data_IF_132005548155
#
_entry.id   IF_132005548155
#
_cell.length_a   1.000
_cell.length_b   1.000
_cell.length_c   1.000
_cell.angle_alpha   90.00
_cell.angle_beta   90.00
_cell.angle_gamma   90.00
#
_symmetry.space_group_name_H-M   'P 1'
#
loop_
_entity.id
_entity.type
_entity.pdbx_description
1 polymer ?
#
# COMPACT_ATOMS: atom_id res chain seq x y z
N UNK A 1 -33.31 27.02 -8.48
CA UNK A 1 -32.48 26.68 -7.07
C UNK A 1 -32.55 25.25 -6.77
N UNK A 2 -33.81 24.88 -6.39
CA UNK A 2 -34.37 23.39 -6.21
C UNK A 2 -33.34 22.08 -6.55
N UNK A 3 -33.72 22.30 -7.89
CA UNK A 3 -32.89 21.42 -9.15
C UNK A 3 -31.50 21.05 -8.76
N UNK A 4 -30.78 22.04 -8.41
CA UNK A 4 -29.13 21.74 -7.80
C UNK A 4 -28.78 21.27 -6.14
N UNK A 5 -29.93 21.49 -5.92
CA UNK A 5 -29.55 20.66 -4.02
C UNK A 5 -29.67 19.47 -4.45
N UNK A 6 -31.17 18.86 -4.79
CA UNK A 6 -30.73 17.36 -4.94
C UNK A 6 -29.72 16.84 -5.45
N UNK A 7 -28.86 17.36 -6.50
CA UNK A 7 -27.68 16.57 -7.06
C UNK A 7 -26.44 16.82 -6.08
N UNK A 8 -26.61 17.98 -5.23
CA UNK A 8 -25.60 17.70 -3.96
C UNK A 8 -25.72 16.87 -2.96
N UNK A 9 -26.37 16.26 -2.81
CA UNK A 9 -26.37 15.65 -1.76
C UNK A 9 -26.17 14.04 -1.63
N UNK A 10 -25.22 14.40 -0.23
CA UNK A 10 -24.00 12.81 -0.12
C UNK A 10 -25.14 12.32 -0.07
N UNK A 11 -25.09 11.03 -0.67
CA UNK A 11 -26.01 9.44 -0.15
C UNK A 11 -24.90 8.57 0.92
N UNK A 12 -25.68 7.88 2.13
CA UNK A 12 -24.88 7.69 3.14
C UNK A 12 -24.63 6.17 2.47
N UNK A 13 -23.67 5.54 2.82
CA UNK A 13 -23.25 3.92 2.40
C UNK A 13 -24.23 2.96 3.08
N UNK A 14 -24.66 2.22 2.32
CA UNK A 14 -26.13 0.77 3.12
C UNK A 14 -24.24 -0.13 3.27
N UNK A 15 -24.79 -1.33 4.04
CA UNK A 15 -24.55 -2.14 4.57
C UNK A 15 -23.83 -3.40 3.50
N UNK A 16 -24.70 -3.50 2.33
CA UNK A 16 -24.08 -4.23 1.00
C UNK A 16 -23.54 -3.46 0.13
N UNK A 17 -23.16 -2.66 0.21
CA UNK A 17 -22.75 -1.61 -0.97
C UNK A 17 -21.37 -2.36 -1.81
N UNK A 18 -21.42 -2.59 -2.99
CA UNK A 18 -20.47 -2.30 -3.68
C UNK A 18 -19.53 -1.73 -4.01
N UNK A 19 -17.70 -2.29 -4.24
CA UNK A 19 -17.16 -0.69 -5.31
C UNK A 19 -17.79 -0.57 -6.23
N UNK A 20 -17.99 1.20 -6.69
CA UNK A 20 -18.38 1.70 -7.72
C UNK A 20 -17.02 2.02 -8.91
N UNK A 21 -17.53 1.49 -9.81
CA UNK A 21 -16.66 2.06 -11.25
C UNK A 21 -15.68 3.70 -10.49
N UNK A 22 -16.68 4.76 -9.97
CA UNK A 22 -15.88 6.23 -9.44
C UNK A 22 -14.63 5.59 -8.46
N UNK A 23 -14.67 4.56 -7.39
CA UNK A 23 -13.59 4.24 -6.94
C UNK A 23 -12.50 3.61 -7.29
N UNK A 24 -13.25 2.76 -8.85
CA UNK A 24 -11.93 2.06 -9.22
C UNK A 24 -11.10 3.40 -10.25
N UNK A 25 -11.91 4.12 -10.94
CA UNK A 25 -11.15 5.18 -11.39
C UNK A 25 -10.34 5.88 -10.32
N UNK A 26 -10.62 6.27 -8.89
CA UNK A 26 -10.12 6.88 -7.83
C UNK A 26 -9.16 6.34 -7.81
N UNK A 27 -8.93 4.74 -7.99
CA UNK A 27 -7.34 3.92 -7.64
C UNK A 27 -6.92 3.77 -8.65
N UNK A 28 -6.92 4.22 -9.86
CA UNK A 28 -5.76 3.90 -11.21
C UNK A 28 -4.53 5.43 -10.50
N UNK A 29 -5.05 6.60 -9.87
CA UNK A 29 -4.41 7.85 -9.78
C UNK A 29 -3.18 7.24 -8.57
N UNK A 30 -3.42 6.19 -7.78
CA UNK A 30 -2.30 4.99 -6.57
C UNK A 30 -2.06 3.91 -7.12
N UNK A 31 -2.93 3.48 -8.40
CA UNK A 31 -1.37 2.51 -9.60
C UNK A 31 -0.43 3.43 -10.03
N UNK A 32 -0.15 4.99 -10.64
CA UNK A 32 0.58 5.36 -11.07
C UNK A 32 0.96 5.71 -9.48
N UNK A 33 1.13 6.18 -8.83
CA UNK A 33 1.75 6.70 -7.35
C UNK A 33 2.36 5.60 -6.91
N UNK A 34 1.84 4.01 -6.80
CA UNK A 34 2.95 2.94 -6.78
C UNK A 34 3.90 2.92 -7.60
N UNK A 35 4.12 2.90 -8.58
CA UNK A 35 4.90 3.08 -9.99
C UNK A 35 5.53 4.05 -9.22
N UNK A 36 5.78 5.24 -8.90
CA UNK A 36 6.75 6.26 -8.92
C UNK A 36 7.23 6.16 -7.85
N UNK A 37 6.79 5.46 -6.83
CA UNK A 37 7.46 5.08 -5.69
C UNK A 37 8.64 4.21 -5.96
N UNK A 38 8.12 2.88 -6.88
CA UNK A 38 9.38 1.99 -7.02
C UNK A 38 10.36 2.98 -8.40
N UNK A 39 9.64 3.39 -8.95
CA UNK A 39 10.90 4.23 -9.99
C UNK A 39 12.07 5.13 -9.58
N UNK A 40 10.92 5.79 -7.69
CA UNK A 40 12.07 6.88 -7.53
C UNK A 40 13.02 5.26 -6.15
N UNK A 41 12.98 4.35 -5.91
CA UNK A 41 13.67 3.23 -5.52
C UNK A 41 14.97 3.00 -6.48
N UNK A 42 14.15 3.14 -7.46
CA UNK A 42 15.05 1.73 -9.22
C UNK A 42 16.17 2.75 -9.94
N UNK A 43 15.49 4.28 -9.55
CA UNK A 43 16.77 4.93 -10.05
C UNK A 43 18.20 4.90 -9.67
N UNK A 44 17.96 4.98 -7.85
CA UNK A 44 19.14 5.11 -7.44
C UNK A 44 19.08 4.28 -6.03
N UNK A 45 19.06 2.74 -6.13
CA UNK A 45 19.22 1.92 -5.16
C UNK A 45 20.04 1.82 -4.02
N UNK A 46 20.53 2.80 -3.15
CA UNK A 46 20.60 3.34 -1.96
C UNK A 46 19.83 2.59 -0.74
N UNK A 47 19.91 2.50 0.54
CA UNK A 47 19.48 2.21 2.00
C UNK A 47 18.25 3.11 1.77
N UNK A 48 19.24 4.05 1.56
CA UNK A 48 18.65 5.61 1.81
C UNK A 48 17.63 6.19 1.09
N UNK A 49 17.73 5.86 -0.28
CA UNK A 49 16.42 5.87 -1.16
C UNK A 49 15.24 5.06 -1.26
N UNK A 50 15.67 3.66 -0.50
CA UNK A 50 14.15 2.80 -0.26
C UNK A 50 13.98 3.30 0.77
N UNK A 51 14.59 3.42 2.17
CA UNK A 51 13.84 4.10 3.02
C UNK A 51 12.81 5.21 2.76
N UNK A 52 13.25 6.03 2.09
CA UNK A 52 12.67 7.06 1.45
C UNK A 52 11.58 6.57 0.83
N UNK A 53 11.68 6.44 -0.05
CA UNK A 53 10.68 5.40 -0.83
C UNK A 53 9.41 4.84 -0.48
N UNK A 54 9.85 3.91 0.85
CA UNK A 54 9.00 3.57 2.19
C UNK A 54 8.23 4.38 2.84
N UNK A 55 8.82 5.72 3.31
CA UNK A 55 8.31 6.80 3.71
C UNK A 55 6.94 7.68 2.86
N UNK A 56 7.53 7.71 1.73
CA UNK A 56 6.79 7.79 0.65
C UNK A 56 5.37 7.07 0.13
N UNK A 57 5.30 5.76 0.29
CA UNK A 57 4.62 4.70 0.34
C UNK A 57 3.58 4.85 1.49
N UNK A 58 4.53 5.12 2.81
CA UNK A 58 3.44 5.31 3.93
C UNK A 58 2.64 6.43 3.81
N UNK A 59 3.25 7.54 3.47
CA UNK A 59 2.02 9.00 3.33
C UNK A 59 1.25 8.76 2.52
N UNK A 60 1.35 8.16 0.68
CA UNK A 60 0.49 7.85 0.27
C UNK A 60 -0.88 6.83 0.34
N UNK A 61 -0.26 5.87 1.37
CA UNK A 61 -1.04 4.76 1.38
C UNK A 61 -1.93 5.51 2.30
N UNK A 62 -1.48 6.41 3.40
CA UNK A 62 -2.53 7.37 4.54
C UNK A 62 -3.50 8.30 3.64
N UNK A 63 -3.23 8.64 2.24
CA UNK A 63 -4.08 9.35 1.58
C UNK A 63 -5.04 8.66 1.15
N UNK A 64 -4.73 7.48 1.05
CA UNK A 64 -5.90 6.44 0.15
C UNK A 64 -6.66 5.93 1.46
N UNK A 65 -5.92 5.56 2.59
CA UNK A 65 -6.86 5.19 3.71
C UNK A 65 -7.70 6.23 3.86
N UNK A 66 -7.48 7.35 4.13
CA UNK A 66 -8.71 8.44 3.98
C UNK A 66 -9.90 8.25 2.75
N UNK A 67 -9.53 8.35 2.02
CA UNK A 67 -10.65 8.34 1.20
C UNK A 67 -11.29 6.97 1.00
N UNK A 68 -10.78 5.69 1.13
CA UNK A 68 -11.17 4.60 1.29
C UNK A 68 -12.47 4.34 2.87
N UNK A 69 -12.33 4.79 4.15
CA UNK A 69 -12.78 5.76 5.45
C UNK A 69 -14.10 6.11 4.34
N UNK A 70 -13.71 7.16 4.02
CA UNK A 70 -14.72 8.11 3.54
C UNK A 70 -15.56 7.90 2.94
N UNK A 71 -14.86 6.48 1.51
CA UNK A 71 -15.93 6.19 1.03
C UNK A 71 -17.39 5.03 1.34
N UNK A 72 -16.89 4.47 2.29
CA UNK A 72 -17.39 3.32 3.53
C UNK A 72 -18.22 4.21 4.12
N UNK A 73 -18.35 5.76 4.29
CA UNK A 73 -19.31 5.90 5.14
C UNK A 73 -20.96 7.31 4.23
N UNK A 74 -19.64 7.83 2.94
CA UNK A 74 -20.62 8.38 1.42
C UNK A 74 -20.08 8.07 0.47
N UNK A 75 -21.13 7.60 -0.49
CA UNK A 75 -21.34 6.99 -1.66
C UNK A 75 -19.98 8.57 -2.40
N UNK A 76 -19.27 7.50 -3.07
CA UNK A 76 -18.76 8.27 -3.72
C UNK A 76 -18.93 9.02 -4.86
N UNK A 77 -20.08 7.81 -5.77
CA UNK A 77 -20.63 7.87 -6.83
C UNK A 77 -21.98 9.31 -6.72
N UNK A 78 -22.26 9.20 -5.54
CA UNK A 78 -23.32 10.68 -5.28
C UNK A 78 -22.84 12.31 -5.62
N UNK A 79 -23.33 12.69 -6.20
CA UNK A 79 -23.40 14.12 -6.19
C UNK A 79 -21.98 15.01 -5.73
N UNK A 80 -22.07 16.14 -5.05
CA UNK A 80 -20.64 16.45 -4.83
C UNK A 80 -19.55 16.26 -4.59
N UNK A 81 -19.83 14.79 -4.04
CA UNK A 81 -18.49 13.75 -3.90
C UNK A 81 -17.80 13.39 -4.81
N UNK A 82 -18.14 13.14 -6.49
CA UNK A 82 -17.75 12.75 -6.94
C UNK A 82 -17.23 13.81 -7.81
N UNK A 83 -17.09 15.14 -7.65
CA UNK A 83 -16.08 16.09 -7.35
C UNK A 83 -15.38 16.37 -6.68
N UNK A 84 -15.57 16.24 -5.07
CA UNK A 84 -14.21 16.02 -4.80
C UNK A 84 -13.55 14.84 -4.77
N UNK A 85 -14.18 13.99 -5.20
CA UNK A 85 -13.13 12.71 -5.50
C UNK A 85 -12.32 13.08 -7.09
N UNK A 86 -13.01 13.69 -7.89
CA UNK A 86 -12.08 14.17 -8.87
C UNK A 86 -10.96 14.74 -8.82
N UNK A 87 -11.53 16.37 -7.95
CA UNK A 87 -10.28 17.25 -7.47
C UNK A 87 -9.32 16.64 -6.36
N UNK A 88 -9.25 15.67 -5.85
CA UNK A 88 -8.54 14.64 -5.01
C UNK A 88 -7.90 13.61 -6.05
N UNK A 89 -8.04 13.38 -6.57
CA UNK A 89 -7.42 12.17 -8.01
C UNK A 89 -6.70 13.57 -9.11
N UNK A 90 -6.79 14.99 -8.89
CA UNK A 90 -5.93 15.46 -10.21
C UNK A 90 -4.92 15.95 -8.84
N UNK A 91 -5.18 16.18 -7.41
CA UNK A 91 -4.25 16.67 -6.40
C UNK A 91 -2.85 15.30 -6.08
N UNK A 92 -3.11 14.13 -6.07
CA UNK A 92 -2.66 12.70 -5.91
C UNK A 92 -2.11 12.83 -6.90
N UNK A 93 -2.61 12.58 -8.67
CA UNK A 93 -1.92 12.56 -10.12
C UNK A 93 -0.08 13.65 -9.63
N UNK A 94 -0.60 15.14 -9.21
CA UNK A 94 0.47 16.25 -8.96
C UNK A 94 1.24 15.36 -7.78
N UNK A 95 0.92 15.15 -6.40
CA UNK A 95 1.82 14.61 -5.72
C UNK A 95 2.60 13.16 -6.59
N UNK A 96 1.95 12.74 -7.09
CA UNK A 96 2.80 11.42 -7.96
C UNK A 96 3.68 11.72 -9.10
N UNK A 97 3.76 12.89 -9.22
CA UNK A 97 4.59 13.63 -10.46
C UNK A 97 5.64 14.12 -10.11
N UNK A 98 6.04 14.77 -8.11
CA UNK A 98 6.36 14.78 -7.83
C UNK A 98 7.48 14.12 -7.15
N UNK A 99 6.73 12.88 -7.04
CA UNK A 99 7.58 11.51 -5.92
C UNK A 99 8.94 11.14 -7.00
N UNK A 100 9.50 11.20 -7.97
CA UNK A 100 10.63 10.42 -8.48
C UNK A 100 11.78 11.76 -8.02
N UNK A 101 11.68 12.55 -7.86
CA UNK A 101 12.38 14.11 -7.87
C UNK A 101 12.29 14.50 -5.98
N UNK A 102 11.22 13.99 -5.19
CA UNK A 102 11.07 13.94 -4.09
C UNK A 102 12.48 14.29 -3.12
N UNK A 103 13.29 14.03 -3.14
CA UNK A 103 14.28 13.81 -2.33
C UNK A 103 15.80 14.62 -3.42
N UNK A 104 15.04 14.84 -4.22
CA UNK A 104 16.29 15.51 -5.43
C UNK A 104 16.63 17.33 -5.71
N UNK A 105 17.27 17.99 -5.62
CA UNK A 105 17.61 19.05 -5.87
C UNK A 105 17.53 19.27 -7.68
N UNK A 106 15.92 19.55 -8.16
CA UNK A 106 16.31 19.67 -9.51
C UNK A 106 16.53 21.25 -9.77
N UNK A 107 17.41 21.14 -10.68
CA UNK A 107 18.04 22.59 -11.07
C UNK A 107 17.75 23.64 -11.92
N UNK A 108 16.34 23.27 -11.81
CA UNK A 108 14.83 24.38 -12.26
C UNK A 108 13.62 23.77 -12.36
N UNK A 109 12.66 24.59 -11.91
CA UNK A 109 11.05 24.39 -12.04
C UNK A 109 11.27 24.76 -10.40
N UNK A 110 9.09 24.04 -10.09
CA UNK A 110 8.98 23.73 -8.85
C UNK A 110 9.48 22.84 -7.68
N UNK A 111 9.81 23.27 -6.44
CA UNK A 111 9.90 22.44 -5.45
C UNK A 111 9.45 21.38 -4.96
N UNK A 112 9.97 19.53 -5.93
CA UNK A 112 9.07 18.70 -5.85
C UNK A 112 9.10 18.59 -4.42
N UNK A 113 10.35 18.49 -3.46
CA UNK A 113 9.57 18.28 -2.32
C UNK A 113 8.45 19.24 -1.64
N UNK A 114 8.41 20.55 -1.69
CA UNK A 114 7.47 21.19 -1.35
C UNK A 114 5.85 20.52 -2.23
N UNK A 115 6.29 20.67 -3.48
CA UNK A 115 4.86 20.28 -4.17
C UNK A 115 4.21 19.24 -3.19
N UNK A 116 5.18 18.18 -3.21
CA UNK A 116 4.09 17.23 -2.12
C UNK A 116 3.83 17.16 -1.06
N UNK A 117 4.32 18.04 -0.18
CA UNK A 117 4.06 18.10 1.04
C UNK A 117 2.56 19.06 1.23
N UNK A 118 2.69 19.90 0.06
CA UNK A 118 1.51 20.81 -0.23
C UNK A 118 0.17 20.47 -0.66
N UNK A 119 0.57 19.20 -1.96
CA UNK A 119 -0.33 18.86 -2.54
C UNK A 119 -0.91 17.27 -1.24
N UNK A 120 -0.02 16.89 0.44
CA UNK A 120 -0.35 16.07 0.30
C UNK A 120 -1.09 16.39 1.60
N UNK A 121 -0.46 17.83 2.12
CA UNK A 121 -1.95 18.95 2.74
C UNK A 121 -2.56 18.92 2.80
N UNK A 122 -3.27 19.18 1.49
CA UNK A 122 -4.45 19.35 0.03
C UNK A 122 -5.06 18.46 0.50
N UNK A 123 -5.00 17.37 0.18
CA UNK A 123 -5.63 15.85 0.14
C UNK A 123 -6.59 15.85 1.70
N UNK A 124 -5.75 15.79 2.85
CA UNK A 124 -5.78 15.91 4.26
C UNK A 124 -6.59 16.82 4.27
N UNK A 125 -6.62 18.19 3.81
CA UNK A 125 -7.99 19.41 4.22
C UNK A 125 -9.04 18.85 3.72
N UNK A 126 -8.68 18.15 2.30
CA UNK A 126 -10.25 17.67 1.30
C UNK A 126 -10.81 16.84 2.07
N UNK A 127 -10.08 16.01 3.10
CA UNK A 127 -10.65 14.44 3.46
C UNK A 127 -11.48 14.78 4.69
N UNK A 128 -10.92 16.15 5.40
CA UNK A 128 -11.00 16.66 6.95
C UNK A 128 -12.75 17.69 6.45
N UNK A 129 -12.77 18.16 5.23
CA UNK A 129 -13.97 19.20 4.72
C UNK A 129 -14.55 18.02 4.45
N UNK A 130 -14.59 16.80 3.38
CA UNK A 130 -15.65 16.40 2.94
C UNK A 130 -16.23 15.43 4.10
N UNK A 131 -15.80 15.36 4.92
CA UNK A 131 -16.25 14.98 7.02
C UNK A 131 -16.90 15.94 7.48
N UNK A 132 -16.68 16.83 7.01
CA UNK A 132 -17.43 18.03 7.42
C UNK A 132 -18.35 18.54 6.76
N UNK A 133 -18.95 18.56 5.82
CA UNK A 133 -19.92 18.57 5.22
C UNK A 133 -20.86 17.46 4.57
N UNK A 134 -20.45 16.04 5.22
CA UNK A 134 -21.15 15.08 5.15
C UNK A 134 -21.96 15.12 6.30
N UNK A 135 -21.84 15.60 7.53
CA UNK A 135 -22.60 15.24 8.38
C UNK A 135 -22.49 16.31 9.62
N UNK A 136 -23.24 17.46 8.86
CA UNK A 136 -23.33 19.09 9.77
C UNK A 136 -24.18 18.93 10.78
N UNK A 137 -24.46 17.91 10.99
CA UNK A 137 -25.29 17.26 12.81
C UNK A 137 -24.66 16.70 13.58
N UNK A 138 -23.55 16.38 13.30
CA UNK A 138 -23.17 15.31 14.77
C UNK A 138 -22.17 15.96 15.36
N UNK A 139 -22.28 16.48 16.20
CA UNK A 139 -21.12 17.08 17.48
C UNK A 139 -20.13 16.15 17.77
N UNK A 140 -20.33 14.54 18.02
CA UNK A 140 -19.18 13.97 18.03
C UNK A 140 -18.15 13.59 17.15
N UNK A 141 -19.07 13.96 16.21
CA UNK A 141 -18.01 13.40 14.82
C UNK A 141 -17.16 15.11 14.85
N UNK A 142 -17.70 16.43 14.57
CA UNK A 142 -17.08 17.66 14.47
C UNK A 142 -15.79 17.29 15.83
N UNK A 143 -16.11 17.00 16.91
CA UNK A 143 -15.09 17.15 18.07
C UNK A 143 -13.65 15.82 17.44
N UNK A 144 -14.38 14.47 17.41
CA UNK A 144 -13.01 14.15 16.42
C UNK A 144 -12.60 14.43 14.93
N UNK A 145 -13.08 15.24 14.08
CA UNK A 145 -12.46 16.13 13.00
C UNK A 145 -11.42 17.48 13.87
N UNK A 146 -12.24 17.97 14.78
CA UNK A 146 -10.87 18.55 15.11
C UNK A 146 -9.69 18.20 15.91
N UNK A 147 -10.10 17.48 16.31
CA UNK A 147 -9.27 16.53 17.38
C UNK A 147 -7.63 15.95 16.17
N UNK A 148 -8.47 15.19 15.55
CA UNK A 148 -7.48 14.93 13.88
C UNK A 148 -7.39 15.76 13.44
N UNK A 149 -7.80 16.92 13.03
CA UNK A 149 -6.81 18.39 12.59
C UNK A 149 -5.31 18.57 13.37
N UNK A 150 -5.96 18.90 14.42
CA UNK A 150 -5.28 19.01 15.87
C UNK A 150 -3.50 18.30 15.43
N UNK A 151 -4.33 16.96 16.42
CA UNK A 151 -3.26 15.51 16.52
C UNK A 151 -2.43 15.17 15.47
N UNK A 152 -3.25 14.82 14.65
CA UNK A 152 -2.84 13.95 13.57
C UNK A 152 -2.65 14.56 11.93
N UNK A 153 -2.84 15.79 11.51
CA UNK A 153 -3.00 16.30 10.66
C UNK A 153 -2.17 17.64 10.79
N UNK A 154 -1.60 18.32 11.93
CA UNK A 154 -0.65 19.20 11.80
C UNK A 154 0.48 19.29 11.99
N UNK A 155 0.70 18.42 13.26
CA UNK A 155 2.27 18.03 13.52
C UNK A 155 2.91 17.56 12.33
N UNK A 156 2.39 16.55 11.54
CA UNK A 156 3.20 15.90 10.67
C UNK A 156 3.12 17.06 10.24
N UNK A 157 2.15 17.48 8.92
CA UNK A 157 1.95 18.59 8.14
C UNK A 157 3.49 19.60 8.45
N UNK A 158 3.60 20.16 9.49
CA UNK A 158 4.43 20.78 9.75
C UNK A 158 6.07 20.61 9.79
N UNK A 159 6.01 19.16 9.89
CA UNK A 159 7.48 18.27 10.03
C UNK A 159 8.15 18.23 8.46
N UNK A 160 6.95 17.75 7.62
CA UNK A 160 6.92 17.63 6.10
C UNK A 160 7.76 18.66 5.83
N UNK A 161 6.79 19.98 5.86
CA UNK A 161 7.22 21.55 5.53
C UNK A 161 8.40 21.41 6.16
N UNK A 162 8.82 21.68 7.01
CA UNK A 162 10.28 21.54 7.90
C UNK A 162 11.34 21.61 6.80
N UNK A 163 10.98 19.63 6.62
CA UNK A 163 11.86 18.59 6.03
C UNK A 163 12.31 19.17 4.63
N UNK A 164 10.97 19.84 3.70
CA UNK A 164 10.81 20.16 2.31
C UNK A 164 11.91 21.57 2.16
N UNK A 165 12.33 21.80 3.24
CA UNK A 165 13.87 22.52 2.81
C UNK A 165 14.79 22.38 3.70
N UNK A 166 15.54 21.07 3.91
CA UNK A 166 16.08 20.21 4.24
C UNK A 166 16.51 19.28 2.72
N UNK A 167 17.36 18.75 2.67
CA UNK A 167 18.19 17.64 1.81
C UNK A 167 18.85 16.17 2.60
N UNK A 168 18.47 15.62 1.71
CA UNK A 168 19.23 13.97 2.13
C UNK A 168 19.06 13.67 3.61
N UNK A 169 19.62 13.68 4.50
CA UNK A 169 19.02 12.77 5.58
C UNK A 169 18.91 13.40 6.55
N UNK A 170 18.63 14.26 6.54
CA UNK A 170 17.90 15.40 7.43
C UNK A 170 16.43 15.66 7.08
N UNK A 171 15.85 15.62 5.49
CA UNK A 171 15.03 15.92 5.12
C UNK A 171 14.21 14.44 5.23
N UNK A 172 14.95 13.30 5.21
CA UNK A 172 14.41 11.98 5.62
C UNK A 172 13.92 11.55 7.08
N UNK A 173 14.87 12.09 7.91
CA UNK A 173 14.42 11.99 9.33
C UNK A 173 13.45 12.41 9.37
N UNK A 174 12.99 14.05 9.46
CA UNK A 174 12.12 14.64 9.32
C UNK A 174 10.58 14.62 9.11
N UNK A 175 10.59 13.54 7.81
CA UNK A 175 9.60 13.12 6.78
C UNK A 175 9.57 11.66 7.59
N UNK A 176 10.25 10.74 8.37
CA UNK A 176 10.04 9.44 9.09
C UNK A 176 9.45 9.66 10.31
N UNK A 177 10.04 10.89 10.98
CA UNK A 177 8.99 11.35 12.17
C UNK A 177 8.23 12.03 12.10
N UNK A 178 7.67 12.41 11.16
CA UNK A 178 5.82 13.06 10.57
C UNK A 178 5.78 12.09 10.46
N UNK A 179 6.03 10.59 9.94
CA UNK A 179 4.80 10.03 9.50
C UNK A 179 5.13 9.08 11.19
N UNK A 180 5.98 8.72 12.00
CA UNK A 180 6.11 8.39 13.16
C UNK A 180 4.87 9.13 13.98
N UNK A 181 4.75 10.42 13.81
CA UNK A 181 4.08 10.94 14.26
C UNK A 181 2.48 10.96 14.33
N UNK A 182 1.96 10.49 12.59
CA UNK A 182 1.28 10.52 12.47
C UNK A 182 0.10 9.19 12.36
N UNK A 183 0.65 8.08 12.45
CA UNK A 183 0.40 6.83 12.61
C UNK A 183 0.40 6.70 14.60
N UNK A 184 1.38 6.45 14.48
CA UNK A 184 1.40 6.61 16.36
C UNK A 184 0.26 7.58 17.13
N UNK A 185 0.00 8.79 16.84
CA UNK A 185 -1.00 9.72 16.66
C UNK A 185 -2.83 9.17 16.63
N UNK A 186 -2.76 8.16 15.94
CA UNK A 186 -4.03 7.79 15.26
C UNK A 186 -3.53 6.33 16.34
N UNK A 187 -2.57 5.60 16.36
CA UNK A 187 -2.65 4.57 17.33
C UNK A 187 -2.98 4.80 18.89
N UNK A 188 -2.62 5.83 18.94
CA UNK A 188 -3.05 6.53 20.47
C UNK A 188 -4.32 7.46 20.90
N UNK A 189 -4.74 7.89 19.77
CA UNK A 189 -6.25 8.62 19.82
C UNK A 189 -6.99 8.07 20.39
N UNK A 190 -7.04 6.53 19.56
CA UNK A 190 -8.64 5.84 19.57
C UNK A 190 -9.50 5.89 18.52
N UNK A 191 -10.20 4.75 18.13
CA UNK A 191 -11.31 4.90 16.98
C UNK A 191 -12.57 5.56 17.47
N UNK A 192 -12.55 6.30 19.03
CA UNK A 192 -13.60 6.64 18.85
C UNK A 192 -14.40 7.58 17.91
N UNK A 193 -15.91 7.66 16.90
CA UNK A 193 -16.53 8.17 16.49
C UNK A 193 -16.06 8.12 15.08
N UNK A 194 -14.71 7.50 14.76
CA UNK A 194 -15.12 6.52 13.40
C UNK A 194 -15.79 5.68 13.08
N UNK A 195 -16.41 5.06 11.59
CA UNK A 195 -17.38 4.06 11.61
C UNK A 195 -17.03 3.32 9.99
N UNK A 196 -17.32 1.61 10.44
CA UNK A 196 -17.28 1.01 9.12
C UNK A 196 -18.95 0.86 8.83
N UNK A 197 -19.37 1.62 7.84
CA UNK A 197 -21.02 1.17 7.79
C UNK A 197 -21.63 -0.42 6.87
N UNK A 198 -20.42 -0.55 5.65
CA UNK A 198 -19.87 -1.50 4.53
C UNK A 198 -19.09 -2.63 5.12
N UNK A 199 -18.85 -3.75 6.03
CA UNK A 199 -17.44 -4.62 5.78
C UNK A 199 -16.80 -5.17 4.86
N UNK A 200 -18.24 -5.34 4.00
CA UNK A 200 -17.60 -5.99 2.38
C UNK A 200 -16.94 -4.92 1.79
N UNK A 201 -17.60 -3.97 1.26
CA UNK A 201 -17.22 -2.83 1.02
C UNK A 201 -16.09 -2.56 0.99
N UNK A 202 -15.61 -2.47 2.56
CA UNK A 202 -14.06 -1.90 3.10
C UNK A 202 -13.33 -2.87 2.55
N UNK A 203 -13.29 -4.00 2.92
CA UNK A 203 -12.27 -5.21 2.62
C UNK A 203 -12.21 -5.53 1.42
N UNK A 204 -13.73 -5.46 0.05
CA UNK A 204 -13.37 -5.26 -1.43
C UNK A 204 -12.30 -4.34 -1.76
N UNK A 205 -12.56 -2.77 -1.54
CA UNK A 205 -11.54 -2.17 -1.52
C UNK A 205 -9.79 -2.23 -0.95
N UNK A 206 -9.81 -2.86 0.30
CA UNK A 206 -8.54 -3.29 0.32
C UNK A 206 -7.83 -3.99 -0.13
N UNK A 207 -8.83 -5.35 -1.06
CA UNK A 207 -8.53 -6.54 -2.29
C UNK A 207 -7.62 -5.58 -3.16
N UNK A 208 -8.45 -4.60 -3.84
CA UNK A 208 -8.35 -3.95 -4.97
C UNK A 208 -7.04 -3.39 -4.67
N UNK A 209 -6.27 -2.53 -3.66
CA UNK A 209 -5.04 -1.76 -3.51
C UNK A 209 -3.94 -2.31 -3.33
N UNK A 210 -3.73 -4.26 -3.20
CA UNK A 210 -3.50 -5.23 -3.13
C UNK A 210 -3.12 -5.69 -4.47
N UNK A 211 -4.39 -5.61 -5.19
CA UNK A 211 -4.59 -6.12 -6.53
C UNK A 211 -3.49 -4.86 -7.27
N UNK A 212 -3.43 -3.70 -7.11
CA UNK A 212 -2.87 -2.72 -7.68
C UNK A 212 -1.41 -2.87 -7.58
N UNK A 213 -1.01 -3.05 -6.12
CA UNK A 213 0.80 -3.49 -5.51
C UNK A 213 1.14 -4.53 -6.51
N UNK A 214 0.46 -5.62 -6.54
CA UNK A 214 0.72 -6.74 -7.31
C UNK A 214 0.93 -6.78 -8.77
N UNK A 215 0.31 -5.10 -9.63
CA UNK A 215 0.24 -4.98 -10.78
C UNK A 215 1.47 -4.24 -11.40
N UNK A 216 1.66 -3.67 -9.79
CA UNK A 216 2.95 -2.46 -10.25
C UNK A 216 4.40 -4.25 -10.37
N UNK A 217 4.35 -5.06 -9.43
CA UNK A 217 5.29 -5.38 -9.85
C UNK A 217 5.10 -6.45 -11.66
N UNK A 218 4.30 -6.53 -12.46
CA UNK A 218 3.93 -7.09 -13.34
C UNK A 218 4.80 -5.75 -14.44
N UNK A 219 4.28 -4.69 -13.62
CA UNK A 219 4.93 -3.70 -14.61
C UNK A 219 6.17 -3.19 -14.78
N UNK A 220 6.96 -3.52 -13.30
CA UNK A 220 8.21 -3.21 -13.08
C UNK A 220 8.95 -4.44 -13.84
N UNK A 221 8.49 -5.64 -14.15
CA UNK A 221 9.24 -6.73 -14.70
C UNK A 221 9.20 -6.27 -16.23
N UNK A 222 7.91 -5.88 -16.84
CA UNK A 222 8.51 -4.84 -17.83
C UNK A 222 9.26 -3.92 -18.21
N UNK A 223 9.21 -2.92 -17.31
CA UNK A 223 9.94 -2.15 -17.49
C UNK A 223 11.38 -2.57 -17.41
N UNK A 224 11.97 -3.08 -16.38
CA UNK A 224 13.27 -3.72 -16.35
C UNK A 224 13.72 -4.32 -18.02
N UNK A 225 13.04 -4.89 -18.66
CA UNK A 225 13.29 -5.41 -19.88
C UNK A 225 13.25 -4.44 -21.33
N UNK A 226 12.36 -3.17 -20.93
CA UNK A 226 12.02 -2.42 -21.87
C UNK A 226 12.82 -2.03 -23.41
N UNK A 227 14.67 -1.88 -22.71
CA UNK A 227 15.02 -1.43 -23.90
C UNK A 227 15.82 -2.70 -24.59
N UNK A 228 15.51 -3.53 -24.12
CA UNK A 228 16.64 -5.07 -24.56
C UNK A 228 15.47 -5.90 -25.33
N UNK A 229 16.66 -7.40 -26.10
CA UNK A 229 16.04 -8.24 -26.42
C UNK A 229 15.49 -9.24 -25.70
N UNK A 230 14.68 -10.09 -25.88
CA UNK A 230 13.42 -10.93 -25.70
C UNK A 230 14.69 -12.27 -25.79
N UNK A 231 14.79 -12.99 -24.48
CA UNK A 231 15.64 -13.76 -24.57
C UNK A 231 15.42 -15.32 -23.55
N UNK A 232 15.37 -16.63 -23.73
CA UNK A 232 14.59 -17.46 -23.17
C UNK A 232 14.97 -17.39 -21.14
N UNK A 233 16.26 -16.15 -20.91
CA UNK A 233 16.62 -16.48 -19.50
C UNK A 233 15.56 -14.87 -19.41
N UNK A 234 15.37 -13.58 -19.89
CA UNK A 234 14.56 -13.00 -20.16
C UNK A 234 12.87 -14.01 -19.72
N UNK A 235 12.25 -14.79 -20.31
CA UNK A 235 11.14 -15.40 -20.25
C UNK A 235 11.21 -16.14 -18.84
N UNK A 236 12.28 -16.71 -18.68
CA UNK A 236 12.73 -17.63 -17.45
C UNK A 236 12.20 -16.87 -16.12
N UNK A 237 12.93 -15.37 -16.35
CA UNK A 237 12.45 -14.36 -15.28
C UNK A 237 11.15 -14.19 -15.12
N UNK A 238 11.12 -13.88 -16.08
CA UNK A 238 9.19 -13.34 -16.10
C UNK A 238 8.45 -14.72 -15.80
N UNK A 239 8.62 -15.76 -16.22
CA UNK A 239 7.82 -16.79 -15.63
C UNK A 239 7.61 -17.02 -13.81
N UNK A 240 9.19 -16.58 -13.41
CA UNK A 240 9.59 -16.75 -12.11
C UNK A 240 8.79 -15.84 -11.10
N UNK A 241 8.83 -14.26 -12.39
CA UNK A 241 8.38 -13.10 -11.42
C UNK A 241 6.80 -13.32 -11.08
N UNK A 242 6.48 -13.65 -12.21
CA UNK A 242 5.06 -14.17 -12.26
C UNK A 242 4.53 -15.21 -11.17
N UNK A 243 5.10 -16.35 -10.94
CA UNK A 243 4.88 -17.58 -10.10
C UNK A 243 4.62 -16.63 -8.95
N UNK A 244 5.88 -16.19 -8.70
CA UNK A 244 5.87 -15.31 -7.50
C UNK A 244 4.78 -14.73 -6.92
N UNK A 245 4.25 -13.59 -7.81
CA UNK A 245 3.12 -12.94 -7.42
C UNK A 245 1.83 -13.60 -7.36
N UNK A 246 1.81 -14.46 -8.58
CA UNK A 246 1.13 -15.54 -8.44
C UNK A 246 0.84 -15.95 -7.06
N UNK A 247 1.45 -16.98 -6.10
CA UNK A 247 1.60 -16.95 -4.81
C UNK A 247 1.50 -16.12 -3.34
N UNK A 248 2.19 -14.64 -4.17
CA UNK A 248 1.73 -13.61 -2.97
C UNK A 248 -0.11 -13.75 -3.31
N UNK A 249 -0.21 -13.11 -4.38
CA UNK A 249 -2.04 -13.19 -4.76
C UNK A 249 -2.76 -14.47 -4.55
N UNK A 250 -2.73 -16.00 -4.40
CA UNK A 250 -3.08 -16.82 -3.88
C UNK A 250 -3.17 -16.47 -2.05
N UNK A 251 -2.18 -16.52 -1.45
CA UNK A 251 -2.00 -16.17 0.43
C UNK A 251 -2.71 -14.84 0.38
N UNK A 252 -2.68 -13.92 -0.17
CA UNK A 252 -3.84 -12.96 0.18
C UNK A 252 -5.49 -13.08 0.14
N UNK A 253 -6.12 -13.58 -2.02
CA UNK A 253 -7.37 -13.72 -1.70
C UNK A 253 -8.02 -15.05 -1.24
N UNK A 254 -7.03 -15.74 -1.31
CA UNK A 254 -7.93 -17.25 -1.12
C UNK A 254 -8.02 -17.58 0.85
N UNK A 255 -6.56 -16.82 1.26
CA UNK A 255 -6.53 -17.21 3.15
C UNK A 255 -6.75 -15.56 3.60
N UNK A 256 -6.82 -14.85 2.94
CA UNK A 256 -6.51 -13.77 4.35
C UNK A 256 -7.87 -12.83 4.39
N UNK A 257 -8.40 -12.80 3.06
CA UNK A 257 -9.04 -11.74 2.79
C UNK A 257 -10.58 -12.02 3.31
N UNK A 258 -11.19 -13.12 2.64
CA UNK A 258 -12.36 -13.63 2.90
C UNK A 258 -12.30 -14.00 4.97
N UNK A 259 -11.08 -14.50 5.60
CA UNK A 259 -11.19 -14.40 6.50
C UNK A 259 -11.31 -13.15 7.63
N UNK A 260 -10.88 -12.14 7.01
CA UNK A 260 -10.66 -10.40 7.70
C UNK A 260 -12.03 -10.28 7.29
N UNK A 261 -12.37 -10.26 6.53
CA UNK A 261 -13.73 -9.76 6.32
C UNK A 261 -14.71 -10.06 7.00
N UNK A 262 -15.06 -11.69 7.18
CA UNK A 262 -15.81 -12.49 7.80
C UNK A 262 -15.48 -11.58 9.34
N UNK A 263 -14.07 -11.64 10.01
CA UNK A 263 -13.99 -10.95 11.01
C UNK A 263 -14.60 -9.66 11.70
N UNK A 264 -14.73 -8.76 10.30
CA UNK A 264 -14.93 -7.48 10.59
C UNK A 264 -16.53 -7.40 10.51
N UNK A 265 -17.21 -8.57 9.89
CA UNK A 265 -18.22 -8.42 10.05
C UNK A 265 -19.31 -8.90 10.73
N UNK A 266 -18.43 -9.31 11.61
CA UNK A 266 -18.89 -10.19 12.82
C UNK A 266 -18.40 -9.43 13.97
N UNK A 267 -17.94 -7.87 13.68
CA UNK A 267 -17.94 -7.09 15.51
C UNK A 267 -18.83 -5.97 15.07
N UNK A 268 -18.96 -5.11 16.06
CA UNK A 268 -20.32 -4.16 15.74
C UNK A 268 -19.08 -2.57 16.73
N UNK A 269 -19.71 -1.49 16.17
CA UNK A 269 -19.49 -0.27 17.41
C UNK A 269 -18.10 -0.35 17.19
N UNK A 270 -16.82 0.37 18.62
CA UNK A 270 -16.00 0.86 18.22
C UNK A 270 -14.69 -0.47 18.19
N UNK A 271 -15.42 -1.92 18.36
CA UNK A 271 -14.48 -3.20 18.36
C UNK A 271 -14.79 -2.93 16.84
N UNK A 272 -15.35 -2.91 16.14
CA UNK A 272 -15.26 -3.14 14.66
C UNK A 272 -14.73 -2.19 13.86
N UNK A 273 -14.38 -0.87 14.41
CA UNK A 273 -13.72 0.46 13.91
C UNK A 273 -12.56 -0.12 14.54
N UNK A 274 -11.71 -0.42 15.59
CA UNK A 274 -10.44 -0.95 15.96
C UNK A 274 -9.93 -2.01 14.74
N UNK A 275 -10.80 -2.82 14.61
CA UNK A 275 -10.33 -4.36 13.90
C UNK A 275 -9.80 -3.70 12.73
N UNK A 276 -11.23 -2.59 12.07
CA UNK A 276 -11.03 -1.84 10.46
C UNK A 276 -9.72 -1.71 10.74
N UNK A 277 -8.94 -0.40 11.79
CA UNK A 277 -7.79 0.64 12.02
C UNK A 277 -6.81 -0.63 11.76
N UNK A 278 -6.68 -1.74 12.95
CA UNK A 278 -5.64 -2.40 12.93
C UNK A 278 -5.60 -3.74 11.74
N UNK A 279 -6.19 -4.08 11.31
CA UNK A 279 -5.96 -4.95 10.37
C UNK A 279 -5.99 -4.50 8.75
N UNK A 280 -7.20 -3.48 8.66
CA UNK A 280 -7.10 -2.76 7.13
C UNK A 280 -5.99 -1.73 7.13
N UNK A 281 -6.12 -0.79 8.13
CA UNK A 281 -5.17 0.30 7.78
C UNK A 281 -3.68 0.50 7.96
N UNK A 282 -3.44 -0.44 8.93
CA UNK A 282 -1.94 -0.41 9.49
C UNK A 282 -1.54 -1.85 8.90
N UNK A 283 -1.97 -3.21 8.94
CA UNK A 283 -1.47 -4.30 8.88
C UNK A 283 -1.43 -4.45 7.15
N UNK A 284 -2.22 -4.04 6.22
CA UNK A 284 -2.08 -4.05 5.12
C UNK A 284 -0.49 -2.89 4.45
N UNK A 285 -0.80 -2.04 5.31
CA UNK A 285 0.31 -1.61 4.75
C UNK A 285 1.60 -2.27 4.35
N UNK A 286 2.38 -3.32 5.34
CA UNK A 286 3.53 -3.97 5.43
C UNK A 286 2.78 -5.09 4.19
N UNK A 287 1.68 -5.84 3.57
CA UNK A 287 1.48 -6.18 2.49
C UNK A 287 1.94 -5.59 1.34
N UNK A 288 1.28 -4.07 1.12
CA UNK A 288 1.95 -3.35 -0.09
C UNK A 288 3.09 -2.88 -0.14
N UNK A 289 3.86 -2.74 0.62
CA UNK A 289 5.28 -2.56 1.13
C UNK A 289 5.87 -3.38 0.78
N UNK A 290 5.87 -4.95 1.15
CA UNK A 290 6.15 -5.87 0.60
C UNK A 290 6.28 -6.50 -0.65
N UNK A 291 5.19 -5.94 -1.52
CA UNK A 291 4.81 -6.09 -2.75
C UNK A 291 6.17 -5.14 -3.85
N UNK A 292 6.23 -4.01 -3.09
CA UNK A 292 6.41 -2.77 -3.63
C UNK A 292 8.35 -3.09 -4.05
N UNK A 293 8.31 -3.81 -2.60
CA UNK A 293 10.11 -3.78 -2.66
C UNK A 293 10.11 -5.13 -3.47
N UNK A 294 9.54 -6.18 -3.45
CA UNK A 294 9.71 -7.36 -4.21
C UNK A 294 9.65 -6.82 -5.51
N UNK A 295 8.49 -6.09 -6.06
CA UNK A 295 8.53 -5.52 -7.76
C UNK A 295 10.04 -4.51 -8.24
N UNK A 296 11.15 -3.77 -6.98
CA UNK A 296 11.85 -3.09 -7.32
C UNK A 296 12.96 -4.55 -7.47
N UNK A 297 13.27 -5.24 -6.67
CA UNK A 297 14.12 -6.49 -6.84
C UNK A 297 13.52 -6.92 -8.25
N UNK A 298 12.40 -7.47 -8.38
CA UNK A 298 12.47 -8.09 -9.74
C UNK A 298 12.79 -7.34 -10.79
N UNK A 299 11.97 -5.66 -11.11
CA UNK A 299 12.76 -5.00 -11.62
C UNK A 299 14.16 -5.21 -12.22
N UNK A 300 15.00 -5.49 -11.14
CA UNK A 300 16.37 -5.23 -11.19
C UNK A 300 16.93 -6.65 -11.63
N UNK A 301 16.54 -7.75 -11.50
CA UNK A 301 16.72 -9.01 -11.47
C UNK A 301 16.56 -9.09 -13.11
N UNK A 302 15.21 -8.55 -13.31
CA UNK A 302 14.93 -8.98 -15.14
C UNK A 302 16.19 -7.99 -15.81
N UNK A 303 16.42 -6.51 -15.42
CA UNK A 303 17.18 -5.86 -16.08
C UNK A 303 18.33 -6.39 -16.02
N UNK A 304 19.46 -7.11 -14.95
CA UNK A 304 20.54 -7.64 -15.33
C UNK A 304 20.20 -9.06 -16.09
N UNK A 305 19.47 -9.61 -16.10
CA UNK A 305 18.91 -10.93 -17.05
C UNK A 305 19.24 -10.68 -18.37
N UNK A 306 18.70 -9.30 -18.83
CA UNK A 306 18.05 -8.71 -20.20
C UNK A 306 19.23 -8.00 -20.98
N UNK A 307 20.19 -7.06 -20.17
CA UNK A 307 21.34 -6.63 -19.90
C UNK A 307 22.43 -7.42 -20.20
N UNK A 308 23.01 -8.48 -21.07
CA UNK A 308 23.98 -8.94 -20.98
C UNK A 308 25.00 -8.49 -21.64
N UNK A 309 24.87 -7.26 -21.95
CA UNK A 309 26.47 -6.28 -22.25
C UNK A 309 26.80 -5.63 -20.86
N UNK A 310 26.13 -6.00 -20.08
CA UNK A 310 26.73 -5.06 -18.50
C UNK A 310 27.21 -6.00 -17.92
N UNK A 311 26.36 -7.13 -17.68
CA UNK A 311 26.07 -7.79 -16.39
C UNK A 311 26.25 -9.62 -17.37
N UNK A 312 26.84 -10.59 -16.44
CA UNK A 312 27.12 -11.88 -16.37
C UNK A 312 25.56 -12.63 -16.22
N UNK A 313 25.03 -13.51 -16.46
CA UNK A 313 23.95 -14.50 -16.18
C UNK A 313 24.68 -14.89 -15.13
N UNK A 314 25.42 -15.13 -14.76
CA UNK A 314 26.23 -15.94 -13.60
C UNK A 314 26.10 -14.90 -12.07
N UNK A 315 26.01 -13.46 -12.69
CA UNK A 315 26.31 -12.36 -12.05
C UNK A 315 25.09 -12.58 -10.75
N UNK A 316 25.35 -12.81 -9.34
CA UNK A 316 24.27 -12.38 -8.69
C UNK A 316 23.75 -10.72 -8.63
N UNK A 317 22.76 -10.66 -7.22
CA UNK A 317 22.22 -9.57 -6.94
C UNK A 317 22.89 -8.48 -5.79
N UNK A 318 23.25 -7.68 -5.95
CA UNK A 318 24.16 -6.53 -4.82
C UNK A 318 23.44 -5.73 -4.20
N UNK A 319 23.70 -5.37 -2.39
CA UNK A 319 23.29 -4.48 -2.40
C UNK A 319 22.11 -4.38 -1.79
N UNK A 320 21.20 -3.37 -1.90
CA UNK A 320 20.04 -3.47 -1.74
C UNK A 320 19.23 -3.85 -1.76
N UNK A 321 19.32 -3.97 -3.43
CA UNK A 321 17.96 -4.63 -4.27
C UNK A 321 18.08 -6.29 -3.91
N UNK A 322 19.00 -6.58 -3.89
CA UNK A 322 19.26 -8.22 -2.82
C UNK A 322 18.22 -8.36 -1.98
N UNK A 323 18.40 -7.52 -0.71
CA UNK A 323 17.54 -7.43 0.15
C UNK A 323 16.09 -7.41 -0.23
N UNK A 324 15.76 -5.98 -1.27
CA UNK A 324 14.78 -5.95 -1.31
C UNK A 324 13.73 -6.93 -2.20
N UNK A 325 14.51 -8.00 -2.62
CA UNK A 325 13.82 -8.95 -3.21
C UNK A 325 12.99 -9.95 -2.76
N UNK A 326 13.75 -10.80 -1.37
CA UNK A 326 13.78 -11.75 -0.66
C UNK A 326 12.77 -11.09 0.91
N UNK A 327 13.81 -9.79 1.09
CA UNK A 327 12.84 -8.72 1.70
C UNK A 327 11.55 -8.31 2.15
N UNK A 328 11.47 -7.87 0.79
CA UNK A 328 9.92 -8.03 0.30
C UNK A 328 8.60 -8.64 0.58
N UNK A 329 9.33 -9.89 0.28
CA UNK A 329 8.36 -11.49 0.62
C UNK A 329 8.28 -11.64 2.17
N UNK A 330 9.60 -10.90 2.77
CA UNK A 330 10.17 -11.44 4.20
C UNK A 330 8.85 -10.60 4.88
N UNK A 331 8.61 -8.91 4.08
CA UNK A 331 7.46 -8.24 5.13
C UNK A 331 6.06 -8.32 4.73
N UNK A 332 6.05 -8.63 3.57
CA UNK A 332 4.69 -9.24 3.10
C UNK A 332 4.13 -10.91 3.82
N UNK A 333 4.81 -11.63 4.16
CA UNK A 333 4.85 -12.69 5.03
C UNK A 333 4.36 -12.30 6.57
N UNK A 334 4.97 -11.69 6.75
CA UNK A 334 4.97 -11.27 8.59
C UNK A 334 4.01 -10.40 8.56
N UNK A 335 3.48 -9.51 7.89
CA UNK A 335 2.03 -8.68 7.30
C UNK A 335 0.62 -9.36 6.98
N UNK A 336 1.21 -10.98 6.75
CA UNK A 336 0.45 -11.70 6.43
C UNK A 336 0.32 -12.39 7.56
N UNK A 337 1.38 -13.46 8.55
CA UNK A 337 1.10 -13.59 10.11
C UNK A 337 0.75 -12.46 11.29
N UNK A 338 0.68 -11.15 10.94
CA UNK A 338 -0.01 -10.60 11.81
C UNK A 338 -1.03 -10.63 11.99
N UNK A 339 -2.30 -10.13 10.05
CA UNK A 339 -3.47 -10.50 9.80
C UNK A 339 -3.58 -11.64 10.66
N UNK A 340 -3.05 -12.95 10.17
CA UNK A 340 -3.64 -14.24 10.43
C UNK A 340 -3.85 -14.32 12.33
N UNK A 341 -3.15 -13.85 12.91
CA UNK A 341 -3.26 -13.45 14.31
C UNK A 341 -4.35 -12.96 15.00
N UNK A 342 -4.43 -11.42 14.27
CA UNK A 342 -5.00 -10.69 14.91
C UNK A 342 -6.36 -11.11 14.22
N UNK A 343 -6.91 -11.87 13.22
CA UNK A 343 -7.83 -12.35 13.15
C UNK A 343 -8.41 -13.67 13.58
N UNK A 344 -7.66 -14.72 13.66
CA UNK A 344 -7.99 -15.66 14.12
C UNK A 344 -7.70 -16.21 15.58
N UNK A 345 -6.82 -15.56 16.23
CA UNK A 345 -5.79 -15.82 17.33
C UNK A 345 -5.02 -16.94 17.71
N UNK A 346 -4.76 -17.69 16.21
CA UNK A 346 -3.71 -18.52 16.09
C UNK A 346 -2.28 -18.29 15.43
N UNK A 347 -1.56 -19.13 15.95
CA UNK A 347 -0.36 -18.54 15.75
C UNK A 347 0.21 -19.31 14.42
N UNK A 348 0.33 -17.85 12.97
CA UNK A 348 1.12 -18.56 12.05
C UNK A 348 2.69 -18.64 11.91
N UNK A 349 2.83 -19.68 12.59
CA UNK A 349 4.30 -20.06 12.36
C UNK A 349 4.77 -20.31 11.12
N UNK A 350 4.36 -21.43 10.25
CA UNK A 350 4.73 -21.03 8.96
C UNK A 350 5.50 -19.48 8.43
N UNK A 351 4.32 -19.01 8.45
CA UNK A 351 4.17 -17.84 8.02
C UNK A 351 5.49 -16.46 8.43
N UNK A 352 5.24 -16.97 9.68
CA UNK A 352 6.34 -16.07 10.48
C UNK A 352 7.78 -16.12 10.04
N UNK A 353 8.03 -17.41 10.53
CA UNK A 353 9.33 -18.10 10.00
C UNK A 353 9.24 -18.14 8.62
N UNK A 354 8.74 -18.00 7.66
CA UNK A 354 9.03 -17.60 5.98
C UNK A 354 9.23 -16.41 5.89
N UNK A 355 8.58 -15.90 6.57
CA UNK A 355 8.78 -14.13 6.82
C UNK A 355 10.12 -13.94 7.46
N UNK A 356 10.70 -14.17 8.56
CA UNK A 356 11.87 -14.03 9.15
C UNK A 356 13.26 -14.57 8.46
N UNK A 357 12.79 -15.83 7.62
CA UNK A 357 13.89 -16.42 6.61
C UNK A 357 14.17 -15.51 5.30
N UNK A 358 13.13 -14.97 4.91
CA UNK A 358 13.23 -14.40 3.93
C UNK A 358 13.69 -12.68 4.27
N UNK A 359 13.43 -12.02 5.26
CA UNK A 359 14.20 -10.98 5.72
C UNK A 359 15.80 -11.37 5.74
N UNK A 360 16.06 -12.33 6.42
CA UNK A 360 17.87 -12.71 6.47
C UNK A 360 18.43 -13.30 5.48
N UNK A 361 17.14 -13.39 4.51
CA UNK A 361 18.13 -13.94 2.89
C UNK A 361 18.75 -13.08 2.33
N UNK A 362 18.73 -11.50 2.32
CA UNK A 362 19.60 -10.69 1.73
C UNK A 362 21.33 -10.89 1.28
N UNK A 363 21.85 -11.74 1.99
CA UNK A 363 23.46 -12.27 1.76
C UNK A 363 23.05 -13.45 0.50
N UNK A 364 22.24 -14.27 1.11
CA UNK A 364 22.27 -15.01 -0.06
C UNK A 364 22.09 -15.13 -0.96
N UNK A 365 21.20 -14.10 -1.83
CA UNK A 365 21.29 -13.37 -2.71
C UNK A 365 22.30 -13.29 -3.69
N UNK A 366 23.35 -12.56 -2.85
CA UNK A 366 24.42 -11.78 -3.12
C UNK A 366 25.33 -13.36 -3.85
N UNK A 367 25.38 -14.26 -3.57
CA UNK A 367 25.95 -15.35 -3.63
C UNK A 367 25.67 -16.75 -4.55
N UNK A 368 24.24 -15.89 -5.29
CA UNK A 368 23.58 -16.80 -6.42
C UNK A 368 23.47 -15.89 -7.06
N UNK A 369 23.44 -16.62 -8.99
CA UNK A 369 23.23 -15.62 -9.94
C UNK A 369 21.36 -15.10 -9.89
N UNK A 370 21.27 -14.24 -10.24
CA UNK A 370 20.04 -13.52 -10.20
C UNK A 370 18.94 -14.21 -10.76
N UNK A 371 18.54 -14.98 -11.37
CA UNK A 371 17.54 -15.61 -12.38
C UNK A 371 17.08 -16.85 -10.96
N UNK A 372 18.20 -17.88 -10.77
CA UNK A 372 18.29 -18.83 -10.32
C UNK A 372 17.81 -18.71 -8.27
N UNK A 373 18.24 -17.20 -8.13
CA UNK A 373 17.41 -16.79 -6.88
C UNK A 373 16.18 -16.41 -6.91
N UNK A 374 15.71 -15.60 -8.03
CA UNK A 374 14.20 -15.78 -8.57
C UNK A 374 13.08 -16.70 -8.31
N UNK A 375 13.77 -17.76 -9.07
CA UNK A 375 13.02 -19.16 -9.23
C UNK A 375 13.03 -19.54 -7.82
N UNK A 376 13.99 -19.57 -7.01
CA UNK A 376 13.91 -20.43 -5.84
C UNK A 376 13.22 -19.52 -5.01
N UNK A 377 13.15 -18.08 -4.77
CA UNK A 377 12.22 -17.32 -3.80
C UNK A 377 10.64 -17.67 -4.30
N UNK A 378 9.99 -17.84 -5.35
CA UNK A 378 8.80 -18.21 -6.39
C UNK A 378 8.48 -19.38 -5.73
N UNK A 379 9.34 -20.44 -6.12
CA UNK A 379 9.13 -22.05 -5.90
C UNK A 379 8.92 -21.97 -4.02
N UNK A 380 9.83 -21.65 -3.27
CA UNK A 380 9.43 -21.75 -1.88
C UNK A 380 8.55 -21.32 -1.48
N UNK A 381 7.96 -19.86 -2.06
CA UNK A 381 7.00 -19.06 -1.78
C UNK A 381 5.95 -20.18 -1.83
N UNK A 382 5.02 -20.22 -2.94
CA UNK A 382 4.28 -21.18 -3.41
C UNK A 382 3.98 -22.39 -3.15
N UNK A 383 5.57 -23.01 -2.72
CA UNK A 383 5.26 -24.23 -1.64
C UNK A 383 4.57 -23.29 0.30
N UNK A 384 5.11 -22.77 0.18
CA UNK A 384 5.09 -22.47 1.50
C UNK A 384 3.34 -22.13 1.90
N UNK A 385 3.13 -21.30 0.43
CA UNK A 385 1.54 -20.72 1.05
C UNK A 385 0.33 -21.92 0.44
N UNK A 386 1.15 -23.04 -0.32
CA UNK A 386 0.17 -23.73 -0.87
C UNK A 386 0.11 -25.16 0.77
N UNK A 387 0.95 -25.12 1.26
CA UNK A 387 1.37 -26.06 2.46
C UNK A 387 0.79 -25.56 3.99
N UNK A 388 0.75 -23.81 3.51
CA UNK A 388 -0.04 -22.80 4.52
C UNK A 388 -1.23 -23.69 4.45
N UNK A 389 -2.12 -23.63 3.42
CA UNK A 389 -3.37 -23.59 3.12
C UNK A 389 -3.75 -24.59 2.95
N UNK A 390 -3.45 -25.94 3.26
CA UNK A 390 -3.57 -27.40 3.40
C UNK A 390 -3.87 -27.94 4.72
N UNK A 391 -3.54 -26.60 5.71
CA UNK A 391 -3.57 -26.82 7.24
C UNK A 391 -4.23 -26.07 7.81
N UNK A 392 -4.93 -25.36 6.59
CA UNK A 392 -6.17 -24.54 7.36
C UNK A 392 -7.50 -25.29 6.93
N UNK A 393 -8.07 -25.99 7.61
CA UNK A 393 -9.29 -26.53 7.63
C UNK A 393 -10.12 -25.53 6.73
N UNK A 394 -10.82 -26.03 5.46
CA UNK A 394 -12.34 -25.70 5.26
C UNK A 394 -13.62 -25.54 6.57
N UNK A 395 -13.15 -24.79 7.32
CA UNK A 395 -14.45 -24.19 8.44
C UNK A 395 -15.86 -23.72 7.10
N UNK A 396 -16.07 -24.66 6.52
CA UNK A 396 -17.35 -24.51 5.77
C UNK A 396 -18.03 -26.18 5.37
N UNK A 397 -18.82 -26.73 5.94
CA UNK A 397 -19.34 -27.94 5.97
C UNK A 397 -20.52 -28.37 7.01
N UNK A 398 -20.91 -27.59 8.13
CA UNK A 398 -21.45 -28.11 9.33
C UNK A 398 -22.40 -26.58 9.98
N UNK A 399 -23.18 -25.96 8.88
CA UNK A 399 -24.19 -24.92 9.01
C UNK A 399 -25.70 -25.48 8.48
N UNK A 400 -25.88 -26.40 7.48
CA UNK A 400 -27.04 -26.86 7.55
C UNK A 400 -27.32 -28.67 7.58
N UNK A 401 -27.68 -28.92 9.00
CA UNK A 401 -27.78 -30.17 9.00
C UNK A 401 -29.14 -29.84 10.62
#
# INVERSE_FOLDING_TARGET
MAWNRERARMVATADDHKVTPAELFFDLVFVYAITQVTALMAAHPTPVRVVGGMVVLALLWWCWCCFAWLGNVVRADSGGVFAVLVTVMAVVLIVSLAVPDVFAHARGGLSAPLVFVLCYGAVRVLHLASYWVSSPGDPVLRATLRRTALASVLPPLVLLLIGSAYSGRVQLLLWLGAVAVDYGGIYVTGSSGWRVNSPGHFAERHGLIVIIALGESIVAMGVGVADFPLTFAVLGASAAGLLLAAGLWRLYFRQLGETAEHGLAGLDGDDRTRFARDVYTFLHLPLVAGVVLCALGMKKVLQQVADTGHYGLAEPLHGVVAWSLTGGVGVYLLGAAAIVLRTTGRRPTALAVGGVCCLGAGPLVGLVPALPALAVLATTTTVLVTLHGRRSPEVLTTAEA
#
